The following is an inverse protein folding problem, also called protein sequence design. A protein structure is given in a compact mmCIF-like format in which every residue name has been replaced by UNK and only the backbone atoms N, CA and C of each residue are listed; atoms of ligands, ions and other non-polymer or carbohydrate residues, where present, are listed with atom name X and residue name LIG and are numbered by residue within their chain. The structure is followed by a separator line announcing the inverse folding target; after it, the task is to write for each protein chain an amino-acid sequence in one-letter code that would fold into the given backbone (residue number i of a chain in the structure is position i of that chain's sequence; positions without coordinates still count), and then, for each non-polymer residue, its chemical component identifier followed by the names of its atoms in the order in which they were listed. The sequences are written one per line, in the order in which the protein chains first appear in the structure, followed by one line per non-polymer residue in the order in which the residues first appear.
data_IF_153403448908
#
_entry.id   IF_153403448908
#
_cell.length_a   1.000
_cell.length_b   1.000
_cell.length_c   1.000
_cell.angle_alpha   90.00
_cell.angle_beta   90.00
_cell.angle_gamma   90.00
#
_symmetry.space_group_name_H-M   'P 1'
#
loop_
_entity.id
_entity.type
_entity.pdbx_description
1 polymer ?
#
# COMPACT_ATOMS: atom_id res chain seq x y z
N UNK A 1 -24.16 -0.33 4.35
CA UNK A 1 -22.93 0.03 4.14
C UNK A 1 -22.31 -1.66 4.60
N UNK A 2 -21.16 -1.49 3.43
CA UNK A 2 -19.58 -3.04 3.79
C UNK A 2 -19.27 -2.39 5.30
N UNK A 3 -19.33 -3.32 6.38
CA UNK A 3 -18.77 -2.59 7.58
C UNK A 3 -17.27 -2.87 7.71
N UNK A 4 -16.61 -2.78 6.46
CA UNK A 4 -14.98 -2.93 5.27
C UNK A 4 -14.50 -1.53 5.84
N UNK A 5 -13.52 -1.03 6.63
CA UNK A 5 -12.61 0.15 6.88
C UNK A 5 -11.67 0.23 5.66
N UNK A 6 -11.74 1.78 5.38
CA UNK A 6 -11.21 2.31 3.92
C UNK A 6 -9.79 3.05 4.45
N UNK A 7 -8.55 2.52 3.80
CA UNK A 7 -7.69 3.04 4.29
C UNK A 7 -6.38 3.52 2.90
N UNK A 8 -6.12 5.11 2.86
CA UNK A 8 -5.56 5.17 1.81
C UNK A 8 -4.01 4.75 2.07
N UNK A 9 -3.79 5.12 0.53
CA UNK A 9 -1.92 4.86 0.25
C UNK A 9 -1.82 5.77 -0.14
N UNK A 10 -0.65 6.68 -0.08
CA UNK A 10 -0.53 7.67 -0.72
C UNK A 10 1.16 8.21 -0.89
N UNK A 11 1.39 8.78 -2.01
CA UNK A 11 2.81 8.91 -2.59
C UNK A 11 3.46 10.35 -2.76
N UNK A 12 2.87 11.07 -2.39
CA UNK A 12 2.22 12.54 -2.82
C UNK A 12 2.05 13.43 -1.26
N UNK A 13 2.83 14.69 -1.29
CA UNK A 13 2.05 15.61 -0.42
C UNK A 13 0.44 16.16 -0.15
N UNK A 14 0.12 15.97 -1.47
CA UNK A 14 -1.06 16.79 -1.96
C UNK A 14 -1.83 15.60 -1.74
N UNK A 15 -1.96 14.49 -2.08
CA UNK A 15 -2.79 12.76 -2.13
C UNK A 15 -2.94 12.91 -0.41
N UNK A 16 -1.68 13.42 0.48
CA UNK A 16 -1.94 12.69 1.60
C UNK A 16 -2.51 13.77 2.64
N UNK A 17 -2.86 15.34 2.15
CA UNK A 17 -3.19 15.90 2.39
C UNK A 17 -4.99 16.00 2.43
N UNK A 18 -5.28 15.76 1.05
CA UNK A 18 -6.71 14.95 0.92
C UNK A 18 -7.22 13.55 1.57
N UNK A 19 -6.24 13.13 1.98
CA UNK A 19 -6.67 12.01 2.26
C UNK A 19 -6.44 11.88 4.01
N UNK A 20 -6.05 12.66 4.39
CA UNK A 20 -6.00 13.31 6.08
C UNK A 20 -7.95 14.27 5.61
N UNK A 21 -7.95 14.52 4.84
CA UNK A 21 -9.35 15.43 5.48
C UNK A 21 -10.88 14.71 4.68
N UNK A 22 -10.36 13.28 4.35
CA UNK A 22 -11.79 12.37 4.46
C UNK A 22 -11.90 11.81 5.65
N UNK A 23 -13.04 12.10 6.22
CA UNK A 23 -13.57 11.24 7.18
C UNK A 23 -13.72 9.54 7.31
N UNK A 24 -14.18 9.42 5.68
CA UNK A 24 -14.10 8.23 5.51
C UNK A 24 -12.55 7.22 5.21
N UNK A 25 -11.80 7.50 5.43
CA UNK A 25 -10.59 6.96 5.81
C UNK A 25 -9.82 7.15 7.22
N UNK A 26 -10.01 5.82 7.49
CA UNK A 26 -9.73 5.19 8.95
C UNK A 26 -7.81 5.33 9.23
N UNK A 27 -7.35 5.00 8.41
CA UNK A 27 -5.96 5.42 8.76
C UNK A 27 -5.37 5.43 6.94
N UNK A 28 -3.99 6.35 6.86
CA UNK A 28 -2.92 6.54 5.95
C UNK A 28 -1.55 5.78 5.72
N UNK A 29 -1.18 5.14 4.53
CA UNK A 29 0.36 5.08 4.31
C UNK A 29 0.47 5.87 4.04
N UNK A 30 1.97 6.19 4.80
CA UNK A 30 2.58 7.41 4.18
C UNK A 30 4.22 7.32 4.35
N UNK A 31 4.69 7.39 3.20
CA UNK A 31 6.16 7.46 3.02
C UNK A 31 6.96 8.07 3.63
N UNK A 32 8.41 7.51 4.53
CA UNK A 32 8.48 8.43 5.75
C UNK A 32 9.42 9.84 5.43
N UNK A 33 9.53 9.95 4.42
CA UNK A 33 10.17 11.41 3.87
C UNK A 33 8.95 12.17 3.54
N UNK A 34 7.57 11.77 4.05
CA UNK A 34 6.46 12.89 3.73
C UNK A 34 5.71 13.14 5.63
N UNK A 35 6.49 12.47 6.18
CA UNK A 35 6.19 12.36 7.50
C UNK A 35 6.63 13.46 8.12
N UNK A 36 6.43 14.27 9.40
CA UNK A 36 6.93 15.37 9.73
C UNK A 36 5.84 16.42 10.82
N UNK A 37 6.55 17.34 11.08
CA UNK A 37 5.49 18.14 12.17
C UNK A 37 4.51 18.51 12.10
N UNK A 38 3.94 18.99 10.57
CA UNK A 38 2.23 19.27 10.16
C UNK A 38 1.20 17.99 10.70
N UNK A 39 2.39 16.49 10.81
CA UNK A 39 1.26 15.35 11.17
C UNK A 39 1.74 14.66 11.97
N UNK A 40 2.21 15.54 13.30
CA UNK A 40 1.49 15.12 14.70
C UNK A 40 0.06 15.07 15.14
N UNK A 41 -0.48 15.95 14.60
CA UNK A 41 -2.47 15.71 15.25
C UNK A 41 -3.11 14.59 14.30
N UNK A 42 -2.37 13.79 13.47
CA UNK A 42 -2.95 13.02 12.69
C UNK A 42 -2.30 11.76 12.89
N UNK A 43 -0.95 11.45 13.56
CA UNK A 43 -0.02 10.29 14.15
C UNK A 43 -0.54 9.27 14.50
N UNK A 44 -1.99 9.08 14.84
CA UNK A 44 -2.70 7.96 15.27
C UNK A 44 -3.45 7.36 14.07
N UNK A 45 -3.45 8.18 13.06
CA UNK A 45 -4.19 7.72 11.79
C UNK A 45 -2.72 7.08 10.74
N UNK A 46 -1.76 7.94 11.19
CA UNK A 46 -0.57 7.46 10.19
C UNK A 46 -0.14 6.12 10.29
N UNK A 47 0.48 5.58 9.15
CA UNK A 47 1.15 4.14 9.12
C UNK A 47 2.22 4.36 8.68
N UNK A 48 3.27 4.61 8.94
CA UNK A 48 4.88 5.21 7.83
C UNK A 48 5.01 3.73 7.26
N UNK A 49 5.42 4.09 5.94
CA UNK A 49 5.84 3.06 5.05
C UNK A 49 7.47 3.40 5.27
N UNK A 50 8.41 2.96 5.49
CA UNK A 50 10.59 2.86 5.55
C UNK A 50 10.36 2.66 4.16
N UNK A 51 11.79 3.12 3.52
CA UNK A 51 11.93 2.36 2.24
C UNK A 51 11.62 0.97 2.30
N UNK A 52 11.41 0.04 0.88
CA UNK A 52 10.98 -1.05 0.34
C UNK A 52 12.84 -1.88 0.84
N UNK A 53 13.37 -1.47 0.12
CA UNK A 53 14.84 -1.83 0.05
C UNK A 53 16.25 -0.97 1.22
N UNK A 54 16.26 -1.76 1.88
CA UNK A 54 16.88 -0.88 3.07
C UNK A 54 18.42 -0.80 3.05
N UNK A 55 19.01 -2.10 2.32
CA UNK A 55 20.40 -2.32 2.00
C UNK A 55 21.68 -1.24 2.29
N UNK A 56 21.94 -0.43 1.78
CA UNK A 56 23.16 0.59 2.69
C UNK A 56 22.44 1.64 3.06
N UNK A 57 21.21 2.13 3.20
CA UNK A 57 20.52 2.77 3.95
C UNK A 57 20.27 2.91 5.69
N UNK A 58 19.88 1.55 5.83
CA UNK A 58 19.43 0.75 7.10
C UNK A 58 19.68 1.67 8.50
N UNK A 59 21.12 1.82 8.81
CA UNK A 59 21.37 3.09 9.62
C UNK A 59 20.63 4.80 9.83
N UNK A 60 20.52 4.91 8.62
CA UNK A 60 19.51 5.85 8.52
C UNK A 60 18.26 5.94 8.69
N UNK A 61 17.51 4.52 8.05
CA UNK A 61 16.42 4.35 8.43
C UNK A 61 15.95 4.16 9.56
N UNK A 62 16.96 3.78 10.39
CA UNK A 62 16.75 3.14 11.64
C UNK A 62 16.58 4.59 12.78
N UNK A 63 17.45 6.09 12.42
CA UNK A 63 17.68 6.99 12.68
C UNK A 63 16.69 7.56 12.51
N UNK A 64 15.81 7.57 11.40
CA UNK A 64 15.09 8.35 10.86
C UNK A 64 13.44 7.60 11.46
N UNK A 65 13.48 6.96 11.64
CA UNK A 65 12.50 6.22 12.78
C UNK A 65 12.19 6.31 13.84
N UNK A 66 13.71 6.79 14.99
CA UNK A 66 13.64 6.90 16.27
C UNK A 66 13.40 8.52 16.17
N UNK A 67 13.32 9.34 15.37
CA UNK A 67 12.99 10.56 14.91
C UNK A 67 11.63 10.41 15.68
N UNK A 68 11.30 9.90 13.90
CA UNK A 68 9.31 9.81 13.92
C UNK A 68 9.04 9.04 15.43
N UNK A 69 9.24 8.04 15.81
CA UNK A 69 8.85 7.36 17.24
C UNK A 69 8.59 8.87 17.95
N UNK A 70 10.11 9.41 18.49
CA UNK A 70 9.34 10.51 19.38
C UNK A 70 8.21 11.67 18.62
N UNK A 71 8.88 11.55 17.64
CA UNK A 71 7.37 12.76 17.32
C UNK A 71 6.10 11.93 16.78
N UNK A 72 5.53 11.29 17.91
CA UNK A 72 4.39 10.60 18.20
C UNK A 72 3.92 9.20 17.20
N UNK A 73 4.93 9.04 15.97
CA UNK A 73 3.84 8.16 15.35
C UNK A 73 4.59 6.95 15.99
N UNK A 74 2.96 5.58 15.53
CA UNK A 74 3.25 4.79 16.52
C UNK A 74 3.11 3.42 15.72
N UNK A 75 2.55 3.32 14.34
CA UNK A 75 2.45 2.31 13.41
C UNK A 75 3.17 2.39 11.74
N UNK A 76 3.89 1.31 12.11
CA UNK A 76 4.77 1.27 10.64
C UNK A 76 4.71 -0.21 9.73
N UNK A 77 4.30 0.29 8.37
CA UNK A 77 4.49 -1.20 7.53
C UNK A 77 5.44 -1.71 7.51
N UNK A 78 5.89 -2.96 7.30
CA UNK A 78 6.98 -3.82 7.08
C UNK A 78 6.30 -4.72 5.39
N UNK A 79 7.83 -4.18 4.85
CA UNK A 79 7.38 -4.55 3.22
C UNK A 79 7.69 -6.17 3.28
N UNK A 80 9.01 -6.49 4.08
CA UNK A 80 9.74 -7.76 4.13
C UNK A 80 10.12 -8.36 5.95
N UNK A 81 10.26 -9.37 5.82
CA UNK A 81 10.57 -10.06 6.85
C UNK A 81 11.46 -9.34 7.91
N UNK A 82 12.27 -9.00 7.13
CA UNK A 82 13.78 -8.23 8.05
C UNK A 82 12.85 -7.02 8.77
N UNK A 83 12.06 -6.30 7.91
CA UNK A 83 11.38 -4.81 8.65
C UNK A 83 10.56 -5.07 10.34
N UNK A 84 10.08 -6.58 10.17
CA UNK A 84 9.28 -6.82 11.02
C UNK A 84 10.12 -6.35 12.75
N UNK A 85 11.80 -7.00 12.22
CA UNK A 85 12.67 -6.90 13.61
C UNK A 85 12.71 -5.38 13.71
N UNK A 86 13.19 -4.88 12.70
CA UNK A 86 13.81 -3.28 12.27
C UNK A 86 12.83 -2.28 13.04
N UNK A 87 11.16 -2.88 13.01
CA UNK A 87 10.33 -1.89 13.19
C UNK A 87 10.08 -2.10 14.66
N UNK A 88 9.84 -3.16 15.20
CA UNK A 88 9.33 -3.09 16.59
C UNK A 88 10.90 -3.02 17.49
N UNK A 89 12.12 -3.04 17.00
CA UNK A 89 13.01 -2.79 18.22
C UNK A 89 12.90 -1.33 18.25
N UNK A 90 12.63 -0.75 17.16
CA UNK A 90 12.31 0.61 17.16
C UNK A 90 11.07 0.81 18.13
N UNK A 91 10.63 0.20 18.72
CA UNK A 91 8.73 0.33 19.54
C UNK A 91 7.87 0.74 17.91
N UNK A 92 7.61 0.43 17.08
CA UNK A 92 6.90 0.53 16.76
C UNK A 92 5.69 -0.77 16.34
N UNK A 93 4.01 -0.54 16.63
CA UNK A 93 3.40 -1.56 16.39
C UNK A 93 3.42 -1.90 14.60
N UNK A 94 3.57 -3.14 14.56
CA UNK A 94 4.28 -3.34 12.42
C UNK A 94 2.83 -3.90 12.05
N UNK A 95 2.58 -3.35 10.83
CA UNK A 95 1.32 -3.48 9.99
C UNK A 95 2.06 -4.26 8.97
N UNK A 96 1.54 -5.49 8.49
CA UNK A 96 2.16 -6.41 7.12
C UNK A 96 1.63 -6.00 6.36
N UNK A 97 2.43 -5.54 4.99
CA UNK A 97 2.41 -5.46 3.33
C UNK A 97 2.11 -6.34 2.82
N UNK A 98 1.48 -5.69 1.24
CA UNK A 98 0.77 -7.22 0.44
C UNK A 98 2.22 -7.60 0.19
N UNK A 99 3.34 -6.80 0.53
CA UNK A 99 5.01 -7.63 -0.44
C UNK A 99 5.73 -8.98 0.58
N UNK A 100 5.06 -9.20 1.72
CA UNK A 100 5.05 -10.07 2.77
C UNK A 100 4.34 -11.71 1.88
N UNK A 101 3.52 -11.30 1.50
CA UNK A 101 3.17 -12.74 0.30
C UNK A 101 2.01 -12.78 1.14
N UNK A 102 1.12 -12.89 1.75
CA UNK A 102 0.47 -13.69 2.84
C UNK A 102 -0.71 -14.58 1.82
N UNK A 103 -0.58 -15.54 1.73
CA UNK A 103 -1.30 -16.30 0.67
C UNK A 103 -2.27 -17.66 0.92
N UNK A 104 -2.01 -17.97 2.55
CA UNK A 104 -2.66 -18.86 3.25
C UNK A 104 -2.41 -18.50 4.65
N UNK A 105 -3.38 -19.19 5.45
CA UNK A 105 -3.24 -19.83 6.75
C UNK A 105 -2.14 -19.53 7.69
N UNK A 106 -1.36 -20.51 7.57
CA UNK A 106 -0.23 -20.91 7.90
C UNK A 106 0.90 -19.90 7.66
N UNK A 107 0.92 -19.42 6.57
CA UNK A 107 1.53 -17.75 7.13
C UNK A 107 0.50 -16.74 7.20
N UNK A 108 -0.55 -16.79 7.55
CA UNK A 108 -0.61 -15.78 8.36
C UNK A 108 -0.85 -15.85 10.09
N UNK A 109 -0.53 -17.28 10.36
CA UNK A 109 -0.28 -17.83 11.89
C UNK A 109 1.21 -17.26 11.98
N UNK A 110 2.01 -17.26 11.12
CA UNK A 110 3.63 -17.26 11.21
C UNK A 110 3.67 -15.98 11.66
N UNK A 111 2.97 -14.62 10.87
CA UNK A 111 2.82 -13.43 11.05
C UNK A 111 2.51 -12.63 11.87
N UNK A 112 1.68 -13.38 12.21
CA UNK A 112 0.49 -12.82 13.41
C UNK A 112 1.50 -13.50 14.87
N UNK A 113 2.13 -14.56 14.90
CA UNK A 113 3.12 -14.85 16.01
C UNK A 113 4.23 -13.93 15.66
N UNK A 114 4.95 -13.44 14.73
CA UNK A 114 5.93 -12.37 14.81
C UNK A 114 5.50 -11.14 15.09
N UNK A 115 3.97 -10.86 15.65
CA UNK A 115 3.45 -9.60 16.59
C UNK A 115 2.90 -8.69 15.70
N UNK A 116 2.72 -8.74 14.26
CA UNK A 116 1.97 -8.21 13.31
C UNK A 116 0.36 -7.31 14.12
N UNK A 117 0.06 -6.20 13.68
CA UNK A 117 -0.93 -6.14 14.56
C UNK A 117 -2.36 -6.19 13.23
N UNK A 118 -1.86 -5.99 12.04
CA UNK A 118 -2.70 -6.31 11.01
C UNK A 118 -1.88 -6.69 9.55
N UNK A 119 -2.57 -7.41 8.60
CA UNK A 119 -1.86 -8.09 7.70
C UNK A 119 -2.86 -7.69 6.18
N UNK A 120 -2.15 -6.98 5.36
CA UNK A 120 -2.37 -6.91 3.43
C UNK A 120 -2.52 -8.13 3.17
N UNK A 121 -3.25 -8.99 2.96
CA UNK A 121 -3.54 -10.46 1.72
C UNK A 121 -2.66 -9.76 0.45
N UNK A 122 -1.89 -11.28 0.22
CA UNK A 122 -1.56 -10.86 -1.59
C UNK A 122 -2.66 -10.62 -2.52
N UNK A 123 -2.35 -9.61 -3.37
CA UNK A 123 -3.27 -9.17 -4.80
C UNK A 123 -3.43 -10.38 -5.85
N UNK A 124 -2.74 -11.67 -5.58
CA UNK A 124 -2.58 -12.67 -5.86
C UNK A 124 -3.83 -13.86 -5.79
N UNK A 125 -4.68 -13.40 -4.96
CA UNK A 125 -5.21 -14.31 -4.28
C UNK A 125 -6.44 -14.24 -4.75
N UNK A 126 -7.40 -15.21 -4.60
CA UNK A 126 -9.06 -14.78 -5.14
C UNK A 126 -9.74 -14.43 -4.61
N UNK A 127 -10.87 -13.48 -4.21
CA UNK A 127 -12.03 -13.74 -3.77
C UNK A 127 -12.60 -14.90 -2.82
N UNK A 128 -12.39 -15.67 -3.26
CA UNK A 128 -12.79 -17.82 -2.65
C UNK A 128 -11.49 -18.04 -1.72
N UNK A 129 -10.13 -17.60 -2.04
CA UNK A 129 -8.69 -17.61 -1.41
C UNK A 129 -8.96 -17.06 -0.18
N UNK A 130 -9.54 -16.02 -0.35
CA UNK A 130 -9.55 -14.63 1.00
C UNK A 130 -10.29 -14.94 2.17
N UNK A 131 -11.69 -15.02 1.24
CA UNK A 131 -12.45 -15.75 2.75
C UNK A 131 -12.34 -17.10 3.56
N UNK A 132 -11.58 -17.48 2.76
CA UNK A 132 -11.40 -19.00 3.43
C UNK A 132 -9.71 -19.23 3.92
N UNK A 133 -9.57 -18.05 3.90
CA UNK A 133 -7.93 -18.08 4.97
C UNK A 133 -8.48 -17.62 6.48
N UNK A 134 -7.88 -18.83 7.04
CA UNK A 134 -7.97 -18.24 8.78
C UNK A 134 -7.19 -16.35 9.24
N UNK A 135 -7.20 -15.81 9.70
CA UNK A 135 -6.87 -14.66 9.66
C UNK A 135 -7.16 -14.09 11.30
N UNK A 136 -5.54 -14.90 12.25
CA UNK A 136 -5.92 -14.22 12.98
C UNK A 136 -5.40 -13.07 13.91
N UNK A 137 -5.35 -12.32 12.69
CA UNK A 137 -5.24 -10.83 13.38
C UNK A 137 -5.97 -10.06 12.16
N UNK A 138 -6.45 -8.76 12.27
CA UNK A 138 -7.19 -8.39 11.13
C UNK A 138 -6.33 -8.04 9.99
N UNK A 139 -7.13 -8.34 9.04
CA UNK A 139 -6.46 -8.23 7.37
C UNK A 139 -7.30 -7.82 6.23
N UNK A 140 -6.42 -7.21 5.41
CA UNK A 140 -7.09 -6.59 4.07
C UNK A 140 -6.40 -7.03 2.59
N UNK A 141 -7.01 -5.49 1.89
CA UNK A 141 -6.96 -6.29 0.81
C UNK A 141 -6.71 -5.12 -0.58
N UNK A 142 -5.81 -4.77 -1.46
CA UNK A 142 -5.80 -3.80 -2.24
C UNK A 142 -7.24 -3.70 -3.33
N UNK A 143 -7.95 -2.95 -3.05
CA UNK A 143 -9.11 -2.68 -3.42
C UNK A 143 -9.21 -1.78 -4.44
N UNK A 144 -8.08 -0.48 -4.86
CA UNK A 144 -7.94 0.41 -5.97
C UNK A 144 -6.67 0.74 -5.83
N UNK A 145 -6.24 0.85 -7.46
CA UNK A 145 -5.10 1.75 -7.68
C UNK A 145 -4.23 0.62 -9.12
N UNK A 146 -3.22 1.35 -9.47
CA UNK A 146 -2.38 0.18 -10.27
C UNK A 146 -1.18 -0.46 -9.23
N UNK A 147 -1.49 -2.06 -9.45
CA UNK A 147 -0.86 -3.06 -8.79
C UNK A 147 0.87 -2.68 -9.79
N UNK A 148 1.92 -2.97 -8.68
CA UNK A 148 3.10 -3.07 -9.16
C UNK A 148 3.60 -4.64 -9.82
N UNK A 149 4.16 -4.53 -10.63
CA UNK A 149 4.37 -5.45 -11.63
C UNK A 149 6.10 -5.93 -11.44
N UNK A 150 6.22 -4.55 -11.20
CA UNK A 150 8.23 -4.89 -10.69
C UNK A 150 9.03 -4.16 -9.95
N UNK A 151 9.79 -4.44 -8.96
CA UNK A 151 10.56 -3.26 -8.05
C UNK A 151 11.81 -3.43 -8.40
N UNK A 152 12.48 -2.48 -8.58
CA UNK A 152 13.77 -1.95 -9.56
C UNK A 152 14.78 -0.95 -8.44
N UNK A 153 15.68 -1.38 -8.54
CA UNK A 153 17.45 -0.30 -7.59
C UNK A 153 17.15 1.11 -9.06
N UNK A 154 16.85 0.31 -9.69
CA UNK A 154 17.53 1.35 -11.21
C UNK A 154 16.36 1.88 -11.95
N UNK A 155 16.08 3.37 -12.32
CA UNK A 155 15.18 3.88 -13.24
C UNK A 155 15.34 2.65 -14.66
N UNK A 156 14.22 2.37 -15.10
CA UNK A 156 14.88 1.39 -16.58
C UNK A 156 14.28 2.92 -17.90
N UNK A 157 14.13 4.44 -17.17
CA UNK A 157 13.82 5.36 -18.47
C UNK A 157 15.13 6.65 -18.27
N UNK A 158 16.43 6.27 -17.41
CA UNK A 158 17.48 7.56 -16.71
C UNK A 158 18.57 6.98 -16.70
N UNK A 159 19.23 5.74 -17.68
CA UNK A 159 20.34 4.97 -17.46
C UNK A 159 20.69 4.77 -15.98
N UNK A 160 19.89 4.24 -15.47
CA UNK A 160 19.69 3.82 -13.98
C UNK A 160 19.65 4.49 -13.16
N UNK A 161 19.26 6.32 -13.14
CA UNK A 161 19.82 7.04 -12.25
C UNK A 161 18.37 7.59 -11.61
N UNK A 162 17.46 6.92 -10.44
CA UNK A 162 16.64 7.43 -10.06
C UNK A 162 16.26 9.33 -9.74
N UNK A 163 15.73 9.45 -10.43
CA UNK A 163 15.30 11.21 -10.54
C UNK A 163 14.44 11.56 -9.04
N UNK A 164 14.11 10.97 -8.06
CA UNK A 164 13.70 11.70 -6.90
C UNK A 164 12.51 11.47 -6.77
N UNK A 165 11.93 12.14 -8.17
CA UNK A 165 10.17 12.34 -8.46
C UNK A 165 9.46 11.25 -8.25
N UNK A 166 8.55 11.22 -7.25
CA UNK A 166 7.29 10.24 -6.69
C UNK A 166 6.65 9.89 -7.85
N UNK A 167 6.32 10.94 -9.02
CA UNK A 167 5.71 11.03 -10.28
C UNK A 167 5.79 11.93 -11.48
N UNK A 168 6.83 10.55 -11.86
CA UNK A 168 8.19 11.49 -13.24
C UNK A 168 7.00 11.68 -14.35
N UNK A 169 5.96 11.16 -14.41
CA UNK A 169 4.68 11.23 -15.70
C UNK A 169 5.44 10.22 -16.43
N UNK A 170 6.43 9.35 -16.47
CA UNK A 170 7.47 8.36 -17.85
C UNK A 170 6.20 6.91 -17.30
N UNK A 171 6.55 6.64 -18.60
CA UNK A 171 5.95 5.32 -18.70
C UNK A 171 7.29 4.36 -19.82
N UNK A 172 7.52 2.66 -19.53
CA UNK A 172 7.50 1.92 -20.40
C UNK A 172 6.47 1.39 -21.13
N UNK A 173 6.68 0.97 -22.26
CA UNK A 173 6.11 0.26 -23.16
C UNK A 173 6.68 -0.78 -23.64
N UNK A 174 5.11 -2.49 -23.23
CA UNK A 174 5.03 -3.54 -22.92
C UNK A 174 5.44 -4.11 -24.80
N UNK A 175 5.62 -5.41 -25.02
CA UNK A 175 5.92 -5.99 -26.41
C UNK A 175 4.05 -5.09 -27.12
N UNK A 176 3.21 -5.65 -26.67
CA UNK A 176 1.35 -5.63 -26.47
C UNK A 176 1.06 -4.08 -26.88
N UNK A 177 2.06 -2.85 -26.78
CA UNK A 177 2.02 -1.86 -26.28
C UNK A 177 1.43 -1.07 -25.44
N UNK A 178 0.64 -1.85 -24.39
CA UNK A 178 0.73 -1.05 -23.21
C UNK A 178 1.48 -0.34 -22.13
N UNK A 179 1.08 0.97 -22.29
CA UNK A 179 1.96 1.90 -21.22
C UNK A 179 1.83 1.46 -19.96
N UNK A 180 3.07 1.02 -19.06
CA UNK A 180 3.20 0.72 -18.05
C UNK A 180 4.07 1.86 -17.01
N UNK A 181 3.39 2.54 -16.36
CA UNK A 181 3.75 3.43 -15.16
C UNK A 181 4.80 3.25 -14.49
N UNK A 182 5.76 4.47 -14.39
CA UNK A 182 6.61 4.55 -13.37
C UNK A 182 6.93 5.29 -12.96
N UNK A 183 6.12 4.85 -11.33
CA UNK A 183 6.81 5.79 -10.05
C UNK A 183 7.96 5.37 -9.26
N UNK A 184 8.70 6.85 -8.48
CA UNK A 184 9.58 6.12 -7.72
C UNK A 184 9.34 7.01 -6.44
N UNK A 185 9.60 5.85 -5.54
CA UNK A 185 9.58 5.77 -4.05
C UNK A 185 11.03 5.72 -3.30
N UNK A 186 11.50 6.69 -2.86
CA UNK A 186 12.54 6.59 -1.70
C UNK A 186 14.06 6.10 -2.57
N UNK A 187 14.87 4.96 -2.44
CA UNK A 187 15.55 4.20 -3.29
C UNK A 187 15.19 3.27 -4.55
N UNK A 188 14.02 3.42 -4.70
CA UNK A 188 13.00 2.40 -5.80
C UNK A 188 12.06 2.82 -6.68
N UNK A 189 12.21 2.43 -7.26
CA UNK A 189 11.65 2.65 -8.83
C UNK A 189 10.68 1.21 -9.29
N UNK A 190 9.30 1.48 -9.09
CA UNK A 190 7.94 0.70 -9.35
C UNK A 190 7.74 0.71 -10.40
N UNK A 191 7.21 -0.30 -11.59
CA UNK A 191 6.55 -0.31 -12.74
C UNK A 191 5.27 -0.60 -12.47
N UNK A 192 4.73 0.20 -12.73
CA UNK A 192 3.04 -0.28 -12.76
C UNK A 192 2.32 -1.46 -13.38
N UNK A 193 1.30 -1.57 -12.94
CA UNK A 193 0.27 -2.35 -14.29
C UNK A 193 -0.64 -1.40 -15.18
N UNK A 194 -0.97 -1.41 -16.43
CA UNK A 194 -0.95 -0.33 -17.61
C UNK A 194 -2.92 0.28 -17.10
N UNK A 195 -3.28 -1.23 -16.51
CA UNK A 195 -5.01 -1.00 -16.30
C UNK A 195 -4.90 -0.81 -14.39
N UNK A 196 -5.89 0.05 -13.96
CA UNK A 196 -6.20 0.05 -12.23
C UNK A 196 -7.46 -0.94 -12.28
N UNK A 197 -6.57 -1.57 -11.15
CA UNK A 197 -7.27 -2.39 -10.24
C UNK A 197 -8.56 -1.49 -9.73
N UNK A 198 -10.18 -1.30 -9.76
CA UNK A 198 -11.44 -1.25 -9.42
C UNK A 198 -11.94 -2.06 -8.87
N UNK A 199 -12.35 -2.03 -7.70
CA UNK A 199 -13.45 -3.12 -6.84
C UNK A 199 -14.53 -2.44 -5.79
N UNK A 200 -14.84 -0.97 -5.96
CA UNK A 200 -15.61 -0.37 -5.95
C UNK A 200 -17.51 -1.25 -6.50
N UNK A 201 -18.65 -0.97 -5.32
CA UNK A 201 -19.44 -1.76 -5.10
C UNK A 201 -19.23 -3.73 -5.40
N UNK A 202 -18.19 -3.88 -4.46
CA UNK A 202 -18.12 -5.44 -4.80
C UNK A 202 -17.35 -5.59 -3.33
N UNK A 203 -16.94 -4.49 -2.85
CA UNK A 203 -16.03 -4.56 -1.03
C UNK A 203 -17.11 -5.92 -0.53
N UNK A 204 -18.15 -5.84 -0.06
CA UNK A 204 -18.96 -6.75 0.53
C UNK A 204 -18.92 -8.43 0.15
N UNK A 205 -18.12 -9.05 -0.88
CA UNK A 205 -17.74 -10.28 -1.57
C UNK A 205 -16.66 -10.38 -0.33
N UNK A 206 -16.05 -9.26 0.20
CA UNK A 206 -14.90 -10.13 0.54
C UNK A 206 -15.01 -10.03 1.85
N UNK A 207 -14.61 -11.20 2.66
CA UNK A 207 -14.65 -11.29 3.60
C UNK A 207 -13.05 -10.52 4.86
N UNK A 208 -13.19 -9.59 4.57
CA UNK A 208 -11.96 -8.68 5.62
C UNK A 208 -12.43 -7.26 5.97
N UNK A 209 -11.21 -7.31 7.26
CA UNK A 209 -11.71 -5.94 8.17
C UNK A 209 -11.39 -4.60 7.25
N UNK A 210 -10.65 -4.43 6.51
CA UNK A 210 -10.21 -3.13 5.66
C UNK A 210 -9.86 -3.25 4.49
N UNK A 211 -10.24 -2.45 3.25
CA UNK A 211 -9.83 -2.03 2.04
C UNK A 211 -8.56 -1.11 1.76
N UNK A 212 -7.71 -1.53 0.77
CA UNK A 212 -6.77 -0.46 1.04
C UNK A 212 -7.14 0.39 -0.62
N UNK A 213 -7.10 1.68 -0.65
CA UNK A 213 -6.97 2.20 -2.11
C UNK A 213 -5.68 2.85 -2.33
N UNK A 214 -4.83 2.47 -2.74
CA UNK A 214 -3.32 2.88 -3.67
C UNK A 214 -3.68 3.70 -4.88
N UNK A 215 -3.04 5.08 -3.82
CA UNK A 215 -2.78 5.86 -4.91
C UNK A 215 -1.55 6.54 -5.86
N UNK A 216 -1.94 6.15 -6.76
CA UNK A 216 0.28 6.44 -7.36
C UNK A 216 -0.42 7.10 -8.59
N UNK A 217 -1.06 7.65 -9.07
CA UNK A 217 -0.71 8.43 -10.15
C UNK A 217 -2.35 9.89 -9.98
N UNK A 218 -3.19 9.57 -9.39
CA UNK A 218 -4.07 10.10 -8.96
C UNK A 218 -3.37 11.59 -8.15
N UNK A 219 -4.24 12.53 -9.17
CA UNK A 219 -3.93 13.90 -8.50
C UNK A 219 -5.60 14.37 -7.65
N UNK A 220 -6.58 13.93 -7.51
CA UNK A 220 -7.40 13.93 -7.17
C UNK A 220 -8.13 12.51 -6.73
N UNK A 221 -8.29 12.66 -4.99
CA UNK A 221 -8.24 11.55 -4.36
C UNK A 221 -9.97 11.01 -4.10
N UNK A 222 -10.18 12.36 -3.73
CA UNK A 222 -11.54 12.21 -2.91
C UNK A 222 -12.91 11.49 -3.71
N UNK A 223 -13.34 12.00 -5.10
CA UNK A 223 -14.20 11.31 -5.55
C UNK A 223 -14.22 9.79 -5.63
N UNK A 224 -12.64 9.24 -5.26
CA UNK A 224 -12.67 7.80 -5.62
C UNK A 224 -12.73 7.61 -4.22
N UNK A 225 -12.28 8.06 -2.64
CA UNK A 225 -12.63 7.36 -1.67
C UNK A 225 -14.43 8.00 -1.83
N UNK A 226 -15.54 8.72 -1.87
CA UNK A 226 -16.51 8.37 -2.05
C UNK A 226 -17.23 7.23 -2.31
N UNK A 227 -16.96 7.31 -3.67
CA UNK A 227 -17.48 5.93 -4.88
C UNK A 227 -17.26 4.48 -3.68
N UNK A 228 -16.06 4.42 -3.17
CA UNK A 228 -15.49 3.14 -2.26
C UNK A 228 -16.53 3.70 -1.20
N UNK A 229 -16.28 4.56 -0.31
CA UNK A 229 -17.58 4.37 0.89
C UNK A 229 -19.08 4.44 0.88
N UNK A 230 -19.00 4.72 -0.44
CA UNK A 230 -20.72 4.45 -0.79
C UNK A 230 -20.64 3.24 -1.56
N UNK A 231 -19.86 2.19 -1.91
CA UNK A 231 -19.36 1.23 -2.54
C UNK A 231 -20.31 1.22 -3.71
N UNK A 232 -20.47 2.38 -4.23
CA UNK A 232 -21.06 2.24 -5.97
C UNK A 232 -20.73 1.58 -6.72
N UNK A 233 -20.84 0.78 -7.52
CA UNK A 233 -20.55 0.27 -8.70
C UNK A 233 -20.18 0.73 -10.26
N UNK A 234 -18.60 0.70 -10.53
CA UNK A 234 -18.97 1.95 -12.08
C UNK A 234 -18.46 1.02 -13.26
N UNK A 235 -19.11 1.48 -14.35
CA UNK A 235 -18.73 0.77 -15.38
C UNK A 235 -18.07 1.54 -15.97
N UNK A 236 -16.46 2.04 -15.45
CA UNK A 236 -15.23 2.95 -15.82
C UNK A 236 -14.57 1.33 -17.28
N UNK A 237 -14.46 2.27 -18.04
CA UNK A 237 -13.61 1.77 -19.57
C UNK A 237 -12.07 1.37 -18.78
N UNK A 238 -11.34 0.24 -19.08
CA UNK A 238 -9.90 0.30 -18.70
C UNK A 238 -9.78 0.34 -17.23
N UNK A 239 -10.78 -0.57 -16.75
CA UNK A 239 -10.17 -0.93 -15.27
C UNK A 239 -10.03 -2.33 -15.28
N UNK A 240 -9.42 -2.91 -14.52
CA UNK A 240 -9.44 -4.38 -14.22
C UNK A 240 -9.88 -4.60 -12.75
N UNK A 241 -10.11 -6.09 -12.22
CA UNK A 241 -10.48 -6.80 -11.06
C UNK A 241 -9.27 -7.74 -10.48
N UNK A 242 -8.08 -7.39 -11.41
CA UNK A 242 -7.01 -8.23 -10.95
C UNK A 242 -6.77 -9.53 -11.21
N UNK A 243 -6.54 -10.98 -9.84
CA UNK A 243 -6.69 -11.77 -10.23
C UNK A 243 -7.40 -12.43 -9.18
N UNK A 244 -8.49 -11.45 -8.35
CA UNK A 244 -9.32 -11.70 -7.66
C UNK A 244 -10.56 -12.39 -7.94
N UNK A 245 -11.03 -12.45 -9.31
CA UNK A 245 -11.80 -13.06 -9.92
C UNK A 245 -11.83 -14.66 -10.59
N UNK A 246 -10.34 -14.36 -11.14
CA UNK A 246 -9.54 -15.44 -12.31
C UNK A 246 -8.51 -16.14 -11.68
N UNK A 247 -7.65 -15.41 -10.57
CA UNK A 247 -6.48 -16.51 -9.74
C UNK A 247 -5.43 -16.63 -10.93
N UNK A 248 -4.18 -16.75 -10.14
CA UNK A 248 -2.96 -17.13 -11.11
C UNK A 248 -3.59 -18.54 -12.01
N UNK A 249 -3.07 -18.73 -12.95
CA UNK A 249 -2.77 -19.90 -13.70
C UNK A 249 -1.90 -20.76 -13.29
#
# INVERSE_FOLDING_TARGET
MSGIELRAWVYTAEQLGQALGCENISAVYVPMRLAGEPLDEYADRVILLPPEFLGDCEERTEQELSELREAGFTRALAHTVGHIELLRRNGFEVCGGNRLNCTNSVTAGFLADCGLKDIILSPELTVKRINRIEKPVPSGFIAYGRLPLMLNRRCPIRDGKPCGKPNCGESVTDRKGKRLRVICSDNTVEILNSDVLMLNGRLSEFKADFAVLRFTTETEIEPIVKLYAQDIPTDEENVTRGLYYRGVK
#
